data_IF_950452528490
#
_entry.id   IF_950452528490
#
_cell.length_a   1.000
_cell.length_b   1.000
_cell.length_c   1.000
_cell.angle_alpha   90.00
_cell.angle_beta   90.00
_cell.angle_gamma   90.00
#
_symmetry.space_group_name_H-M   'P 1'
#
loop_
_entity.id
_entity.type
_entity.pdbx_description
1 polymer ?
#
# COMPACT_ATOMS: atom_id res chain seq x y z
N UNK A 1 -3.06 -6.69 -11.27
CA UNK A 1 -3.18 -6.84 -10.22
C UNK A 1 -3.49 -8.42 -9.93
N UNK A 2 -3.23 -9.17 -9.05
CA UNK A 2 -3.90 -10.47 -8.94
C UNK A 2 -5.47 -9.91 -7.92
N UNK A 3 -6.55 -10.90 -8.49
CA UNK A 3 -7.61 -11.36 -7.66
C UNK A 3 -7.40 -11.45 -5.90
N UNK A 4 -6.44 -12.52 -5.80
CA UNK A 4 -6.72 -12.72 -4.35
C UNK A 4 -6.48 -11.11 -3.49
N UNK A 5 -5.34 -10.70 -4.50
CA UNK A 5 -4.86 -9.23 -3.33
C UNK A 5 -5.37 -8.06 -3.43
N UNK A 6 -6.85 -8.31 -4.55
CA UNK A 6 -7.85 -7.30 -4.77
C UNK A 6 -8.85 -7.86 -3.44
N UNK A 7 -9.19 -9.00 -3.28
CA UNK A 7 -10.19 -9.93 -2.42
C UNK A 7 -10.09 -8.82 -0.79
N UNK A 8 -8.56 -8.88 -0.35
CA UNK A 8 -8.29 -8.21 0.35
C UNK A 8 -8.40 -6.94 1.03
N UNK A 9 -8.52 -6.00 -0.01
CA UNK A 9 -9.25 -4.72 -0.47
C UNK A 9 -10.01 -4.03 0.84
N UNK A 10 -9.23 -3.55 1.43
CA UNK A 10 -10.25 -2.43 2.79
C UNK A 10 -10.08 -1.34 2.63
N UNK A 11 -11.43 -0.37 3.04
CA UNK A 11 -12.03 0.68 3.47
C UNK A 11 -12.47 0.96 4.67
N UNK A 12 -11.81 1.42 5.05
CA UNK A 12 -13.11 2.35 6.49
C UNK A 12 -12.40 3.96 6.96
N UNK A 13 -14.09 4.62 7.43
CA UNK A 13 -13.59 6.11 8.10
C UNK A 13 -13.48 6.11 9.49
N UNK A 14 -12.59 6.09 9.47
CA UNK A 14 -12.29 6.13 11.01
C UNK A 14 -11.71 7.68 12.02
N UNK A 15 -12.07 7.40 12.80
CA UNK A 15 -12.60 8.61 13.82
C UNK A 15 -11.06 9.88 13.48
N UNK A 16 -11.35 10.67 13.54
CA UNK A 16 -10.53 11.73 12.98
C UNK A 16 -9.58 12.15 14.26
N UNK A 17 -9.90 11.78 15.33
CA UNK A 17 -8.94 11.92 16.49
C UNK A 17 -8.20 11.02 16.88
N UNK A 18 -8.32 9.70 16.31
CA UNK A 18 -6.91 8.72 16.32
C UNK A 18 -5.94 9.05 15.29
N UNK A 19 -5.94 9.93 14.74
CA UNK A 19 -4.26 10.74 13.77
C UNK A 19 -4.14 9.48 13.21
N UNK A 20 -2.36 9.37 12.72
CA UNK A 20 -1.71 8.25 12.41
C UNK A 20 -1.80 7.43 13.33
N UNK A 21 -1.80 7.60 14.08
CA UNK A 21 -2.04 5.72 14.83
C UNK A 21 -3.11 5.09 14.81
N UNK A 22 -4.44 5.69 14.64
CA UNK A 22 -5.70 4.62 13.92
C UNK A 22 -5.47 4.12 12.45
N UNK A 23 -4.09 5.33 12.06
CA UNK A 23 -4.36 3.88 9.92
C UNK A 23 -3.40 3.14 10.63
N UNK A 24 -2.16 3.26 11.74
CA UNK A 24 -1.47 2.07 11.71
C UNK A 24 -2.10 1.14 12.29
N UNK A 25 -2.52 1.36 13.17
CA UNK A 25 -3.55 -0.24 13.52
C UNK A 25 -4.10 -0.50 12.20
N UNK A 26 -4.94 -0.23 12.01
CA UNK A 26 -5.93 -0.41 10.97
C UNK A 26 -4.91 -1.04 9.42
N UNK A 27 -3.65 -0.78 9.35
CA UNK A 27 -3.15 -1.31 8.89
C UNK A 27 -2.37 -2.70 9.47
N UNK A 28 -2.12 -2.91 11.05
CA UNK A 28 -1.52 -3.67 11.19
C UNK A 28 -2.83 -5.34 11.19
N UNK A 29 -4.13 -4.93 11.44
CA UNK A 29 -5.21 -5.18 11.98
C UNK A 29 -5.66 -6.29 10.10
N UNK A 30 -5.40 -5.52 9.04
CA UNK A 30 -5.73 -5.61 8.08
C UNK A 30 -4.64 -6.72 7.02
N UNK A 31 -3.50 -6.46 7.72
CA UNK A 31 -2.73 -7.20 7.00
C UNK A 31 -3.03 -8.87 8.06
N UNK A 32 -3.12 -8.67 9.28
CA UNK A 32 -3.64 -9.82 10.41
C UNK A 32 -4.43 -10.82 10.13
N UNK A 33 -5.53 -10.08 9.20
CA UNK A 33 -7.05 -10.48 8.60
C UNK A 33 -6.78 -11.07 7.67
N UNK A 34 -5.43 -10.39 6.80
CA UNK A 34 -5.33 -10.73 5.29
C UNK A 34 -4.61 -12.37 5.11
N UNK A 35 -3.14 -12.27 6.05
CA UNK A 35 -2.73 -13.29 6.38
C UNK A 35 -1.99 -13.96 5.20
N UNK A 36 -2.42 -15.11 4.28
CA UNK A 36 -1.73 -15.54 3.09
C UNK A 36 -2.53 -15.24 1.65
N UNK A 37 -3.73 -14.64 1.74
CA UNK A 37 -4.61 -14.45 1.19
C UNK A 37 -4.33 -13.52 -0.31
N UNK A 38 -3.54 -12.54 -0.22
CA UNK A 38 -2.99 -11.67 -0.90
C UNK A 38 -1.61 -12.28 -1.25
N UNK A 39 -0.99 -13.30 -1.61
CA UNK A 39 0.10 -13.95 -1.79
C UNK A 39 1.25 -13.57 -1.65
N UNK A 40 1.50 -12.80 0.17
CA UNK A 40 2.80 -12.77 0.35
C UNK A 40 4.00 -12.83 -0.34
N UNK A 41 5.47 -12.32 -0.26
CA UNK A 41 5.37 -11.20 -0.17
C UNK A 41 4.48 -9.60 -0.37
N UNK A 42 3.93 -9.11 -0.13
CA UNK A 42 3.04 -7.73 -0.93
C UNK A 42 3.60 -6.20 -1.04
N UNK A 43 2.90 -5.95 -2.13
CA UNK A 43 3.26 -4.24 -1.45
C UNK A 43 2.11 -3.95 -1.04
N UNK A 44 2.02 -2.98 -0.43
CA UNK A 44 0.88 -2.19 0.47
C UNK A 44 0.80 -1.01 0.26
N UNK A 45 -0.59 -0.98 -0.65
CA UNK A 45 -0.75 0.63 -0.77
C UNK A 45 -1.73 1.20 0.64
N UNK A 46 -1.71 2.31 1.06
CA UNK A 46 -2.04 3.13 1.80
C UNK A 46 -2.69 4.76 1.35
N UNK A 47 -4.76 4.56 1.16
CA UNK A 47 -4.84 5.61 0.67
C UNK A 47 -4.91 6.65 2.01
N UNK A 48 -5.29 7.90 2.32
CA UNK A 48 -5.78 8.54 3.50
C UNK A 48 -5.97 10.05 2.82
N UNK A 49 -7.38 10.20 3.64
CA UNK A 49 -8.12 11.46 3.23
C UNK A 49 -8.85 11.85 1.82
N UNK A 50 -9.37 12.95 1.63
CA UNK A 50 -10.13 12.59 0.29
C UNK A 50 -11.73 11.95 0.84
N UNK A 51 -12.38 11.84 0.11
CA UNK A 51 -13.67 10.69 -0.23
C UNK A 51 -13.18 9.69 0.06
N UNK A 52 -14.51 9.00 0.18
CA UNK A 52 -14.05 7.25 0.19
C UNK A 52 -13.55 6.78 -0.79
N UNK A 53 -14.36 6.80 -2.25
CA UNK A 53 -13.33 6.69 -3.77
C UNK A 53 -11.99 7.05 -3.75
N UNK A 54 -11.66 8.72 -3.76
CA UNK A 54 -10.33 8.95 -3.72
C UNK A 54 -9.20 8.34 -3.19
N UNK A 55 -9.61 7.69 -1.44
CA UNK A 55 -8.55 7.09 -0.86
C UNK A 55 -8.27 5.90 -1.55
N UNK A 56 -9.22 5.09 -2.17
CA UNK A 56 -9.21 3.99 -2.24
C UNK A 56 -8.55 3.96 -3.84
N UNK A 57 -8.54 5.40 -4.44
CA UNK A 57 -7.97 5.32 -5.94
C UNK A 57 -6.66 5.35 -5.52
N UNK A 58 -6.25 6.32 -4.67
CA UNK A 58 -5.05 6.96 -3.85
C UNK A 58 -4.16 5.42 -3.27
N UNK A 59 -4.72 4.71 -2.83
CA UNK A 59 -4.11 2.95 -1.88
C UNK A 59 -3.91 2.45 -3.53
N UNK A 60 -4.72 2.33 -4.10
CA UNK A 60 -4.79 1.31 -5.46
C UNK A 60 -3.36 2.19 -6.24
N UNK A 61 -3.17 3.38 -6.80
CA UNK A 61 -2.21 3.44 -7.08
C UNK A 61 -0.83 3.46 -6.78
N UNK A 62 -0.76 4.14 -5.12
CA UNK A 62 0.47 3.26 -4.23
C UNK A 62 0.86 2.22 -4.27
N UNK A 63 -0.35 0.87 -3.97
CA UNK A 63 0.23 0.01 -3.98
C UNK A 63 1.01 -0.91 -5.81
N UNK A 64 0.28 -0.19 -6.91
CA UNK A 64 0.50 -0.68 -8.09
C UNK A 64 1.20 0.26 -9.12
N UNK A 65 1.86 1.34 -8.71
CA UNK A 65 2.22 2.46 -9.83
C UNK A 65 3.46 2.26 -9.36
N UNK A 66 3.71 2.73 -7.59
CA UNK A 66 4.92 3.33 -7.20
C UNK A 66 5.98 2.16 -6.97
N UNK A 67 7.56 2.47 -7.37
CA UNK A 67 8.40 1.53 -6.99
C UNK A 67 8.41 0.85 -6.25
N UNK A 68 9.13 -0.35 -5.93
CA UNK A 68 9.58 -0.81 -4.35
C UNK A 68 10.75 -0.08 -4.31
N UNK A 69 11.07 -0.01 -3.25
CA UNK A 69 12.36 1.15 -2.87
C UNK A 69 11.89 2.55 -2.85
N UNK A 70 10.98 3.28 -3.21
CA UNK A 70 10.67 4.79 -3.13
C UNK A 70 10.19 4.87 -2.27
N UNK A 71 10.19 6.60 -1.62
CA UNK A 71 9.36 6.32 -0.50
C UNK A 71 8.56 7.86 -0.65
N UNK A 72 7.45 8.59 -0.05
CA UNK A 72 7.02 10.02 -0.12
C UNK A 72 7.54 10.69 -0.22
N UNK A 73 7.75 11.80 -1.13
CA UNK A 73 8.15 12.90 -1.52
C UNK A 73 7.99 13.93 -0.05
N UNK A 74 6.89 13.23 0.92
CA UNK A 74 7.11 14.42 2.20
C UNK A 74 7.53 13.28 3.40
N UNK A 75 8.65 14.18 4.20
CA UNK A 75 9.48 13.12 5.10
C UNK A 75 8.72 13.08 6.19
N UNK A 76 7.64 13.01 6.71
CA UNK A 76 6.91 12.65 7.87
C UNK A 76 6.24 11.24 7.25
N UNK A 77 6.10 11.50 5.98
CA UNK A 77 5.12 10.07 5.47
C UNK A 77 5.95 9.15 5.10
N UNK A 78 7.42 9.73 4.37
CA UNK A 78 8.23 8.70 4.09
C UNK A 78 8.55 7.80 5.79
N UNK A 79 9.20 8.34 6.44
CA UNK A 79 9.09 7.72 7.96
C UNK A 79 8.08 6.65 8.22
N UNK A 80 6.67 7.49 8.17
CA UNK A 80 5.18 6.51 8.74
C UNK A 80 5.89 5.05 7.44
N UNK A 81 5.85 5.71 6.22
CA UNK A 81 5.73 4.32 5.27
C UNK A 81 6.91 2.88 5.75
N UNK A 82 8.44 3.46 6.47
CA UNK A 82 8.98 2.67 6.86
C UNK A 82 8.97 2.22 8.03
N UNK A 83 8.21 2.87 9.07
CA UNK A 83 7.86 2.44 10.30
C UNK A 83 6.20 1.19 10.13
N UNK A 84 5.68 1.78 9.28
CA UNK A 84 4.70 0.50 8.99
C UNK A 84 5.25 -0.91 7.97
N UNK A 85 6.51 -0.40 7.63
CA UNK A 85 7.06 -1.90 6.78
C UNK A 85 8.06 -2.76 7.41
N UNK A 86 8.09 -1.98 8.80
CA UNK A 86 9.34 -2.64 9.72
C UNK A 86 7.70 -3.32 10.66
N UNK A 87 7.01 -2.40 11.08
CA UNK A 87 5.70 -3.20 11.98
C UNK A 87 4.85 -4.63 11.19
N UNK A 88 4.70 -4.56 9.98
CA UNK A 88 3.98 -5.53 9.59
C UNK A 88 5.29 -6.76 8.62
N UNK A 89 6.09 -6.56 8.78
CA UNK A 89 7.31 -7.39 8.58
C UNK A 89 8.29 -8.15 9.97
N UNK A 90 7.61 -7.50 10.98
CA UNK A 90 7.48 -7.87 12.46
C UNK A 90 6.28 -8.91 13.06
N UNK A 91 5.45 -9.15 12.01
CA UNK A 91 4.59 -10.19 12.36
C UNK A 91 4.79 -11.55 12.04
N UNK A 92 5.62 -11.46 11.19
CA UNK A 92 6.43 -12.56 10.56
C UNK A 92 5.75 -13.58 10.12
N UNK A 93 4.39 -12.99 9.08
CA UNK A 93 3.40 -14.12 8.00
C UNK A 93 4.12 -14.42 7.08
N UNK A 94 5.17 -13.82 6.57
CA UNK A 94 6.24 -14.43 5.29
C UNK A 94 5.81 -14.46 4.36
N UNK A 95 6.53 -15.12 3.34
CA UNK A 95 6.14 -15.34 2.15
C UNK A 95 5.12 -16.78 1.96
N UNK A 96 3.98 -16.56 1.21
CA UNK A 96 2.59 -17.29 1.30
C UNK A 96 2.03 -17.73 2.61
N UNK A 97 2.50 -17.07 3.42
CA UNK A 97 1.96 -17.22 5.24
C UNK A 97 2.49 -18.00 5.55
N UNK A 98 3.71 -19.15 4.91
CA UNK A 98 4.42 -19.82 5.72
C UNK A 98 5.61 -19.78 6.54
N UNK A 99 5.37 -18.19 7.07
CA UNK A 99 6.41 -17.67 8.24
C UNK A 99 7.71 -17.02 7.42
N UNK A 100 8.45 -16.30 8.45
CA UNK A 100 9.54 -15.67 8.12
C UNK A 100 9.62 -13.84 8.17
N UNK A 101 10.63 -13.58 7.64
CA UNK A 101 11.09 -11.69 8.19
C UNK A 101 10.42 -10.79 6.77
N UNK A 102 9.64 -11.71 5.47
CA UNK A 102 9.84 -10.76 4.34
C UNK A 102 8.01 -10.84 4.79
N UNK A 103 6.99 -10.35 5.16
CA UNK A 103 5.52 -10.15 4.43
C UNK A 103 5.28 -8.98 3.75
N UNK A 104 5.79 -8.06 3.62
CA UNK A 104 5.90 -7.02 2.61
C UNK A 104 7.39 -6.66 2.36
N UNK A 105 7.14 -6.40 0.61
CA UNK A 105 8.15 -5.79 0.61
C UNK A 105 8.31 -4.39 0.18
N UNK A 106 7.31 -3.42 0.04
CA UNK A 106 7.22 -2.00 0.31
C UNK A 106 5.56 -2.27 1.18
N UNK A 107 5.77 -0.74 1.59
CA UNK A 107 4.28 0.08 1.65
C UNK A 107 4.66 1.28 1.49
N UNK A 108 3.33 2.01 0.84
CA UNK A 108 3.73 2.94 0.26
C UNK A 108 2.36 4.34 0.67
N UNK A 109 2.47 5.07 0.70
CA UNK A 109 1.48 5.80 1.41
C UNK A 109 1.02 7.04 0.45
N UNK A 110 0.17 7.55 0.13
CA UNK A 110 -0.39 8.51 -0.49
C UNK A 110 -1.72 9.20 -0.04
N UNK A 111 -1.49 10.35 0.12
CA UNK A 111 -2.82 11.41 1.21
C UNK A 111 -3.17 12.47 0.71
N UNK A 112 -4.61 12.24 0.72
CA UNK A 112 -5.26 14.12 0.10
C UNK A 112 -5.80 14.88 1.23
N UNK A 113 -6.16 16.27 1.70
CA UNK A 113 -6.78 16.77 2.18
C UNK A 113 -7.84 16.51 2.25
N UNK A 114 -8.59 16.53 3.55
CA UNK A 114 -9.97 16.01 4.01
C UNK A 114 -10.82 17.00 4.67
N UNK A 115 -12.09 16.55 4.72
CA UNK A 115 -12.60 17.22 5.77
C UNK A 115 -12.72 17.10 7.10
N UNK A 116 -12.85 17.83 8.20
CA UNK A 116 -12.25 17.63 9.68
C UNK A 116 -13.36 16.09 10.64
N UNK A 117 -14.47 16.28 10.13
CA UNK A 117 -15.52 14.98 10.27
C UNK A 117 -15.02 13.79 9.86
N UNK A 118 -14.60 13.79 8.56
CA UNK A 118 -14.09 12.62 7.73
C UNK A 118 -12.76 12.33 7.93
N UNK A 119 -12.54 11.22 8.14
CA UNK A 119 -11.09 10.49 7.94
C UNK A 119 -11.04 9.23 7.24
N UNK A 120 -10.94 9.06 5.69
CA UNK A 120 -11.45 8.08 4.75
C UNK A 120 -9.68 7.17 5.04
N UNK A 121 -9.58 5.88 5.07
CA UNK A 121 -8.29 4.86 4.59
C UNK A 121 -8.44 4.30 4.23
N UNK A 122 -7.98 3.19 3.05
CA UNK A 122 -8.55 2.21 2.25
C UNK A 122 -6.89 1.98 2.00
N UNK A 123 -6.66 0.39 2.13
CA UNK A 123 -5.64 -0.49 2.04
C UNK A 123 -6.00 -1.56 0.95
N UNK A 124 -4.93 -1.32 0.19
CA UNK A 124 -4.82 -2.35 -0.92
C UNK A 124 -3.28 -2.96 -1.19
N UNK A 125 -3.61 -4.25 -1.07
CA UNK A 125 -2.55 -4.74 -1.61
C UNK A 125 -2.05 -5.71 -3.35
N UNK A 126 -0.80 -5.47 -3.21
CA UNK A 126 -0.48 -6.10 -4.63
C UNK A 126 0.28 -7.43 -4.00
N UNK A 127 -0.12 -8.13 -4.74
CA UNK A 127 0.72 -9.76 -4.78
C UNK A 127 2.20 -9.88 -4.83
N UNK A 128 3.02 -10.68 -4.53
CA UNK A 128 4.34 -11.30 -4.82
C UNK A 128 4.74 -11.26 -6.24
N UNK A 129 4.11 -11.53 -7.17
CA UNK A 129 3.65 -11.43 -8.65
C UNK A 129 3.66 -9.80 -8.72
N UNK A 130 4.12 -8.55 -8.57
CA UNK A 130 3.99 -7.76 -9.08
C UNK A 130 4.90 -7.44 -10.41
N UNK A 131 4.35 -7.37 -11.44
CA UNK A 131 4.62 -7.46 -12.86
C UNK A 131 4.19 -5.92 -13.23
N UNK A 132 4.94 -5.22 -13.41
CA UNK A 132 4.68 -4.07 -14.43
C UNK A 132 6.29 -3.60 -15.52
N UNK A 133 6.07 -3.05 -16.03
CA UNK A 133 7.16 -1.79 -16.99
C UNK A 133 7.00 -1.04 -17.66
N UNK A 134 7.53 0.05 -17.93
CA UNK A 134 7.25 1.18 -18.53
C UNK A 134 8.36 1.19 -19.27
N UNK A 135 7.27 1.50 -21.02
CA UNK A 135 7.86 1.58 -22.31
C UNK A 135 8.14 3.19 -22.29
N UNK A 136 8.67 3.60 -22.64
CA UNK A 136 9.04 5.14 -23.40
C UNK A 136 9.40 5.07 -24.46
N UNK A 137 8.00 5.30 -25.75
CA UNK A 137 8.60 5.47 -27.22
C UNK A 137 8.61 6.77 -27.64
N UNK A 138 9.75 7.21 -28.38
CA UNK A 138 9.99 8.46 -29.21
C UNK A 138 9.74 8.56 -30.22
N UNK A 139 9.49 10.10 -30.65
CA UNK A 139 9.08 10.08 -32.08
C UNK A 139 9.65 9.42 -32.99
N UNK A 140 10.80 9.18 -33.10
CA UNK A 140 11.37 8.78 -34.56
C UNK A 140 11.19 7.08 -33.97
N UNK A 141 10.50 6.29 -33.22
CA UNK A 141 9.85 4.88 -33.33
C UNK A 141 11.38 4.11 -32.43
N UNK A 142 11.89 4.94 -31.85
CA UNK A 142 12.80 4.12 -30.88
C UNK A 142 11.93 3.71 -29.25
N UNK A 143 12.24 2.65 -28.91
CA UNK A 143 11.78 2.90 -27.45
C UNK A 143 13.00 2.28 -26.38
N UNK A 144 12.39 2.35 -25.42
CA UNK A 144 13.15 1.77 -24.25
C UNK A 144 11.96 1.01 -22.99
N UNK A 145 12.30 0.14 -22.33
CA UNK A 145 11.71 -0.46 -21.32
C UNK A 145 12.72 -0.71 -20.13
N UNK A 146 11.78 -0.02 -19.10
CA UNK A 146 12.32 0.19 -17.86
C UNK A 146 10.96 -1.20 -16.72
N UNK A 147 11.98 -1.69 -16.05
CA UNK A 147 11.39 -3.06 -15.36
C UNK A 147 11.73 -2.71 -14.04
#
# INVERSE_FOLDING_TARGET
KGGGSEYVTTFNMILPGRGLEGVKELVLDTVIKAGAMPCPPTIIGVGIGGTADFAMHLAKKAATVRKIGTRNPDPAIAKFEEDLLRMVNELGIGAMGMGGRTTALAIHVDYAYRHPATYAVAIVFQCWAARRATVTIRPDGSYFVEQ
#
